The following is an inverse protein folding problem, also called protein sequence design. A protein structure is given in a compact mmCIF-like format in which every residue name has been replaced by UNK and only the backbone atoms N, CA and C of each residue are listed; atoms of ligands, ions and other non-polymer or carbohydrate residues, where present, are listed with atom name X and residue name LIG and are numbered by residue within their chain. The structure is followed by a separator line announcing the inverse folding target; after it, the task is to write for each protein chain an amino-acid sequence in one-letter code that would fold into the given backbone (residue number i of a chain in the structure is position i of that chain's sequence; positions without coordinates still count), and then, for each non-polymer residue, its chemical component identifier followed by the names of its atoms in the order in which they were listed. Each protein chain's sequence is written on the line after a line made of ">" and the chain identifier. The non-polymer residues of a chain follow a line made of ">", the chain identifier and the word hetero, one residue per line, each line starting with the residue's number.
data_IF_048636208026
#
_entry.id   IF_048636208026
#
_cell.length_a   1.000
_cell.length_b   1.000
_cell.length_c   1.000
_cell.angle_alpha   90.00
_cell.angle_beta   90.00
_cell.angle_gamma   90.00
#
_symmetry.space_group_name_H-M   'P 1'
#
loop_
_entity.id
_entity.type
_entity.pdbx_description
1 polymer ?
#
# COMPACT_ATOMS: atom_id res chain seq x y z
N UNK A 1 26.55 -1.13 -11.86
CA UNK A 1 25.26 -1.16 -11.36
C UNK A 1 24.31 0.01 -12.45
N UNK A 2 24.17 -0.33 -13.37
CA UNK A 2 22.68 0.30 -13.65
C UNK A 2 21.69 0.42 -12.99
N UNK A 3 21.19 2.23 -12.96
CA UNK A 3 20.76 3.13 -12.34
C UNK A 3 19.11 2.74 -12.45
N UNK A 4 18.97 2.01 -13.74
CA UNK A 4 17.23 0.85 -14.07
C UNK A 4 17.07 -0.41 -13.33
N UNK A 5 17.76 -0.90 -13.12
CA UNK A 5 17.77 -2.24 -12.27
C UNK A 5 17.95 -1.85 -11.10
N UNK A 6 18.25 -1.27 -10.23
CA UNK A 6 18.52 -0.08 -8.83
C UNK A 6 17.11 0.04 -8.40
N UNK A 7 16.73 0.76 -9.69
CA UNK A 7 14.84 1.10 -9.45
C UNK A 7 13.81 0.22 -9.48
N UNK A 8 13.88 -0.92 -10.79
CA UNK A 8 13.07 -1.90 -10.54
C UNK A 8 13.57 -3.06 -9.60
N UNK A 9 14.65 -2.75 -8.47
CA UNK A 9 14.14 -3.70 -7.43
C UNK A 9 13.79 -2.92 -6.63
N UNK A 10 13.86 -1.84 -6.36
CA UNK A 10 13.29 -0.61 -4.96
C UNK A 10 11.54 -1.11 -5.56
N UNK A 11 11.16 -0.98 -6.74
CA UNK A 11 10.01 -0.95 -7.57
C UNK A 11 9.33 -2.22 -6.57
N UNK A 12 9.67 -3.23 -7.59
CA UNK A 12 9.16 -4.85 -7.04
C UNK A 12 9.32 -5.09 -5.23
N UNK A 13 10.53 -4.48 -4.46
CA UNK A 13 10.37 -4.71 -3.06
C UNK A 13 9.47 -3.85 -2.65
N UNK A 14 8.73 -2.30 -2.66
CA UNK A 14 8.31 -1.74 -2.23
C UNK A 14 6.48 -2.14 -2.89
N UNK A 15 6.29 -2.36 -3.78
CA UNK A 15 5.26 -3.02 -4.29
C UNK A 15 4.81 -4.50 -3.46
N UNK A 16 5.72 -5.53 -2.90
CA UNK A 16 5.78 -6.62 -2.00
C UNK A 16 5.33 -6.47 -0.80
N UNK A 17 5.87 -5.34 -0.15
CA UNK A 17 5.50 -4.75 1.25
C UNK A 17 4.60 -4.24 1.21
N UNK A 18 3.85 -3.52 0.28
CA UNK A 18 2.63 -3.00 0.16
C UNK A 18 1.41 -3.43 0.03
N UNK A 19 1.69 -4.85 -0.40
CA UNK A 19 0.91 -6.23 -0.72
C UNK A 19 0.50 -6.69 0.62
N UNK A 20 1.81 -6.80 1.34
CA UNK A 20 1.91 -7.68 2.39
C UNK A 20 0.76 -6.51 3.59
N UNK A 21 1.33 -5.26 3.66
CA UNK A 21 0.97 -4.30 4.39
C UNK A 21 -0.34 -4.15 3.84
N UNK A 22 -1.11 -4.41 3.52
CA UNK A 22 -2.90 -4.56 2.54
C UNK A 22 -2.93 -5.56 2.71
N UNK A 23 -2.98 -6.38 2.64
CA UNK A 23 -3.40 -7.60 3.46
C UNK A 23 -3.87 -7.64 5.07
N UNK A 24 -2.74 -7.29 5.48
CA UNK A 24 -2.40 -7.54 7.10
C UNK A 24 -3.52 -6.49 7.50
N UNK A 25 -3.92 -5.41 6.99
CA UNK A 25 -5.06 -4.45 6.96
C UNK A 25 -6.71 -5.00 7.26
N UNK A 26 -6.45 -6.63 6.98
CA UNK A 26 -8.19 -6.88 6.90
C UNK A 26 -8.88 -6.14 7.89
N UNK A 27 -10.08 -4.95 7.30
CA UNK A 27 -10.79 -4.87 7.93
C UNK A 27 -11.85 -5.64 7.91
N UNK A 28 -12.64 -5.95 9.12
CA UNK A 28 -13.72 -7.03 9.40
C UNK A 28 -14.59 -6.64 8.94
N UNK A 29 -15.11 -6.23 7.23
CA UNK A 29 -16.01 -6.49 6.48
C UNK A 29 -16.56 -7.57 6.18
N UNK A 30 -17.78 -8.22 6.85
CA UNK A 30 -18.49 -8.92 5.94
C UNK A 30 -18.98 -9.06 5.09
N UNK A 31 -19.24 -10.55 4.03
CA UNK A 31 -19.59 -9.77 2.52
C UNK A 31 -20.65 -8.78 2.17
N UNK A 32 -21.61 -9.15 2.97
CA UNK A 32 -22.67 -8.30 3.32
C UNK A 32 -22.08 -6.71 3.48
N UNK A 33 -21.43 -6.16 4.03
CA UNK A 33 -20.93 -5.16 3.80
C UNK A 33 -20.93 -3.72 2.65
N UNK A 34 -20.60 -4.34 1.36
CA UNK A 34 -20.37 -4.03 -0.01
C UNK A 34 -21.89 -3.88 -0.70
N UNK A 35 -22.96 -4.41 0.16
CA UNK A 35 -24.41 -4.72 0.17
C UNK A 35 -25.23 -3.58 0.32
N UNK A 36 -24.56 -2.46 1.52
CA UNK A 36 -25.73 -1.80 2.02
C UNK A 36 -26.25 -2.45 3.17
N UNK A 37 -25.99 -3.67 3.43
CA UNK A 37 -26.63 -3.94 5.08
C UNK A 37 -25.85 -3.58 5.66
N UNK A 38 -26.25 -2.98 7.06
CA UNK A 38 -26.26 -2.38 8.15
C UNK A 38 -24.89 -3.21 9.03
N UNK A 39 -23.86 -3.78 8.86
CA UNK A 39 -22.75 -4.37 9.62
C UNK A 39 -21.66 -3.03 9.79
N UNK A 40 -21.91 -2.00 9.86
CA UNK A 40 -21.48 -1.26 10.63
C UNK A 40 -20.66 -0.80 12.49
N UNK A 41 -20.28 -2.37 12.35
CA UNK A 41 -19.08 -2.24 13.13
C UNK A 41 -18.25 -0.81 12.87
N UNK A 42 -18.81 0.44 13.46
CA UNK A 42 -17.80 1.35 13.95
C UNK A 42 -16.90 1.03 15.39
N UNK A 43 -16.10 -0.14 15.00
CA UNK A 43 -14.55 -0.02 15.65
C UNK A 43 -14.19 0.94 15.49
N UNK A 44 -14.04 1.73 16.66
CA UNK A 44 -12.99 2.78 16.41
C UNK A 44 -11.39 2.47 16.40
N UNK A 45 -10.57 2.57 15.14
CA UNK A 45 -9.16 2.49 15.12
C UNK A 45 -8.45 2.61 16.18
N UNK A 46 -7.74 1.54 16.77
CA UNK A 46 -7.21 1.97 18.26
C UNK A 46 -5.55 1.40 17.45
N UNK A 47 -4.62 2.23 17.72
CA UNK A 47 -3.40 1.27 18.04
C UNK A 47 -2.71 1.10 17.09
N UNK A 48 -2.72 0.00 16.62
CA UNK A 48 -2.08 -1.03 15.41
C UNK A 48 -2.79 -0.41 14.22
N UNK A 49 -3.86 -0.41 13.72
CA UNK A 49 -4.38 -0.40 12.62
C UNK A 49 -4.13 1.33 12.25
N UNK A 50 -4.31 1.82 13.21
CA UNK A 50 -3.78 3.54 12.76
C UNK A 50 -2.44 3.63 12.21
N UNK A 51 -1.28 2.75 13.33
CA UNK A 51 -0.17 3.02 12.04
C UNK A 51 0.38 2.62 11.31
N UNK A 52 -0.66 1.50 10.83
CA UNK A 52 -0.22 0.30 9.94
C UNK A 52 -0.49 0.70 8.28
N UNK A 53 -2.11 2.13 8.89
CA UNK A 53 -2.67 2.76 7.72
C UNK A 53 -1.68 3.51 7.25
N UNK A 54 -1.07 4.48 8.59
CA UNK A 54 -0.03 6.00 7.97
C UNK A 54 0.82 4.88 7.35
N UNK A 55 1.81 3.85 7.96
CA UNK A 55 2.75 3.11 7.07
C UNK A 55 2.10 2.89 5.82
N UNK A 56 1.54 2.20 5.24
CA UNK A 56 0.83 2.29 4.05
C UNK A 56 0.38 3.25 3.22
N UNK A 57 0.51 4.38 3.87
CA UNK A 57 0.04 5.35 3.16
C UNK A 57 1.77 5.78 2.43
N UNK A 58 2.46 5.84 3.56
CA UNK A 58 4.44 6.87 3.11
C UNK A 58 4.45 5.03 2.21
N UNK A 59 4.13 3.99 2.23
CA UNK A 59 4.86 3.10 1.38
C UNK A 59 4.27 3.41 -0.15
N UNK A 60 2.75 3.70 -0.16
CA UNK A 60 1.99 3.96 -1.63
C UNK A 60 2.52 5.46 -1.97
N UNK A 61 2.91 5.91 -1.57
CA UNK A 61 3.18 7.21 -2.27
C UNK A 61 4.83 6.80 -2.98
N UNK A 62 5.39 6.13 -1.93
CA UNK A 62 7.00 5.73 -2.40
C UNK A 62 6.88 5.02 -3.39
N UNK A 63 6.22 4.50 -3.61
CA UNK A 63 6.07 3.24 -5.02
C UNK A 63 5.56 4.47 -6.20
N UNK A 64 5.01 4.84 -5.76
CA UNK A 64 4.32 6.11 -6.89
C UNK A 64 4.85 6.73 -7.11
N UNK A 65 5.95 7.13 -6.37
CA UNK A 65 7.22 8.23 -6.38
C UNK A 65 8.16 7.53 -7.73
N UNK A 66 8.21 5.86 -7.12
CA UNK A 66 9.74 5.21 -8.01
C UNK A 66 9.16 5.00 -9.18
N UNK A 67 7.51 4.69 -9.56
CA UNK A 67 7.02 4.49 -10.75
C UNK A 67 7.10 5.87 -12.03
N UNK A 68 6.84 7.13 -11.21
CA UNK A 68 7.26 8.18 -11.66
C UNK A 68 8.56 8.61 -11.70
N UNK A 69 8.86 8.26 -11.26
CA UNK A 69 10.47 8.52 -11.71
C UNK A 69 11.51 7.78 -12.75
N UNK A 70 11.07 6.47 -12.70
CA UNK A 70 11.42 5.25 -13.86
C UNK A 70 10.65 5.85 -15.28
N UNK A 71 9.48 6.29 -15.04
CA UNK A 71 8.97 6.98 -15.88
C UNK A 71 9.34 7.95 -16.98
N UNK A 72 9.56 8.75 -16.02
CA UNK A 72 10.73 10.20 -15.98
C UNK A 72 11.88 10.46 -16.71
N UNK A 73 12.77 9.24 -15.81
CA UNK A 73 13.88 8.96 -16.61
C UNK A 73 14.08 8.13 -17.58
N UNK A 74 13.41 8.13 -18.08
CA UNK A 74 13.30 6.56 -19.21
C UNK A 74 14.87 6.21 -19.81
N UNK A 75 15.57 7.36 -20.13
CA UNK A 75 17.23 7.80 -21.01
C UNK A 75 18.28 7.44 -20.09
N UNK A 76 18.15 7.09 -18.52
CA UNK A 76 19.42 6.75 -17.90
C UNK A 76 19.58 4.88 -18.18
#
# INVERSE_FOLDING_TARGET
>A
MDVTLTLQIIMVVSAVLMIISVLLQQRGASLGAGFGGSGELYTTRRGLDKNLFEVTIFLAVAFVMSIVALLVLPNL
#
